data_IF_520182838937
#
_entry.id   IF_520182838937
#
_cell.length_a   1.000
_cell.length_b   1.000
_cell.length_c   1.000
_cell.angle_alpha   90.00
_cell.angle_beta   90.00
_cell.angle_gamma   90.00
#
_symmetry.space_group_name_H-M   'P 1'
#
loop_
_entity.id
_entity.type
_entity.pdbx_description
1 polymer ?
#
# COMPACT_ATOMS: atom_id res chain seq x y z
N UNK A 1 35.48 -41.98 -0.17
CA UNK A 1 34.48 -41.74 0.47
C UNK A 1 34.46 -40.51 1.11
N UNK A 2 33.83 -39.16 0.29
CA UNK A 2 33.60 -38.20 1.09
C UNK A 2 31.87 -38.27 1.75
N UNK A 3 32.15 -38.12 2.61
CA UNK A 3 30.80 -37.98 3.94
C UNK A 3 29.78 -36.59 3.41
N UNK A 4 28.96 -37.04 2.91
CA UNK A 4 27.85 -36.38 3.13
C UNK A 4 27.44 -35.50 4.10
N UNK A 5 27.79 -34.17 3.99
CA UNK A 5 27.20 -32.81 4.72
C UNK A 5 25.54 -32.84 4.48
N UNK A 6 24.85 -33.43 6.01
CA UNK A 6 23.38 -33.42 5.50
C UNK A 6 23.63 -31.38 5.65
N UNK A 7 22.42 -31.62 4.70
CA UNK A 7 21.80 -30.26 3.80
C UNK A 7 20.45 -29.74 5.26
N UNK A 8 21.25 -28.00 5.71
CA UNK A 8 20.61 -27.92 6.93
C UNK A 8 19.22 -27.41 6.18
N UNK A 9 17.91 -28.10 7.07
CA UNK A 9 16.62 -27.84 6.62
C UNK A 9 16.34 -26.43 6.67
N UNK A 10 15.39 -25.96 5.04
CA UNK A 10 15.13 -24.58 5.10
C UNK A 10 14.32 -24.39 6.17
N UNK A 11 14.55 -23.19 6.34
CA UNK A 11 14.24 -21.88 7.61
C UNK A 11 12.40 -21.54 7.40
N UNK A 12 11.63 -22.13 7.80
CA UNK A 12 10.31 -22.36 7.50
C UNK A 12 9.99 -20.69 7.84
N UNK A 13 10.48 -19.75 7.98
CA UNK A 13 10.06 -17.99 8.51
C UNK A 13 10.67 -17.14 7.11
N UNK A 14 10.95 -17.46 6.01
CA UNK A 14 11.09 -16.98 5.06
C UNK A 14 9.69 -16.52 4.24
N UNK A 15 9.21 -15.37 4.03
CA UNK A 15 7.55 -15.46 3.63
C UNK A 15 7.75 -15.87 2.22
N UNK A 16 6.05 -16.47 2.26
CA UNK A 16 5.81 -17.18 0.80
C UNK A 16 5.12 -15.74 -0.08
N UNK A 17 6.33 -16.25 -1.29
CA UNK A 17 5.85 -14.71 -2.44
C UNK A 17 5.28 -15.58 -3.46
N UNK A 18 4.76 -17.01 -3.43
CA UNK A 18 4.09 -18.06 -4.55
C UNK A 18 3.04 -17.45 -5.45
N UNK A 19 2.48 -16.74 -4.47
CA UNK A 19 0.94 -16.50 -4.82
C UNK A 19 0.80 -14.77 -5.01
N UNK A 20 1.68 -14.27 -4.39
CA UNK A 20 1.43 -12.69 -4.12
C UNK A 20 1.88 -12.16 -5.43
N UNK A 21 0.83 -10.62 -5.33
CA UNK A 21 0.66 -9.49 -6.79
C UNK A 21 1.03 -8.74 -6.00
N UNK A 22 1.30 -7.52 -6.63
CA UNK A 22 1.51 -6.33 -5.97
C UNK A 22 1.02 -4.88 -7.13
N UNK A 23 0.39 -4.22 -6.45
CA UNK A 23 -0.35 -2.92 -7.33
C UNK A 23 0.43 -2.07 -6.64
N UNK A 24 1.19 -1.43 -7.07
CA UNK A 24 2.03 0.25 -7.12
C UNK A 24 1.10 1.22 -7.55
N UNK A 25 0.65 1.96 -6.23
CA UNK A 25 -0.41 3.08 -6.84
C UNK A 25 0.05 3.88 -6.60
N UNK A 26 1.30 5.36 -7.50
CA UNK A 26 1.88 6.67 -7.34
C UNK A 26 0.70 7.89 -7.54
N UNK A 27 1.00 8.20 -6.64
CA UNK A 27 -0.15 9.51 -6.19
C UNK A 27 0.85 10.86 -6.35
N UNK A 28 2.07 10.74 -6.53
CA UNK A 28 3.29 11.81 -6.09
C UNK A 28 2.43 13.22 -7.27
N UNK A 29 2.66 14.20 -7.24
CA UNK A 29 2.30 15.17 -8.39
C UNK A 29 3.10 15.68 -9.31
N UNK A 30 4.83 14.55 -9.26
CA UNK A 30 5.65 14.54 -9.77
C UNK A 30 6.29 13.40 -10.33
N UNK A 31 6.73 12.80 -11.56
CA UNK A 31 7.01 11.82 -12.17
C UNK A 31 8.80 11.65 -11.15
N UNK A 32 9.07 10.48 -10.96
CA UNK A 32 10.40 10.49 -9.97
C UNK A 32 10.47 11.01 -8.72
N UNK A 33 9.21 11.23 -8.28
CA UNK A 33 9.58 11.86 -6.78
C UNK A 33 9.96 10.57 -5.89
N UNK A 34 10.59 11.46 -4.68
CA UNK A 34 11.13 10.69 -3.35
C UNK A 34 10.27 9.42 -3.14
N UNK A 35 8.98 9.52 -3.26
CA UNK A 35 8.37 8.14 -2.63
C UNK A 35 8.09 7.37 -3.36
N UNK A 36 8.27 7.58 -5.07
CA UNK A 36 8.52 6.74 -6.34
C UNK A 36 9.39 6.36 -6.05
N UNK A 37 10.69 6.74 -6.02
CA UNK A 37 12.21 6.21 -6.06
C UNK A 37 12.11 5.39 -4.65
N UNK A 38 11.74 5.71 -3.57
CA UNK A 38 11.78 4.97 -2.40
C UNK A 38 10.91 2.91 -2.76
N UNK A 39 9.72 3.37 -2.95
CA UNK A 39 9.05 2.36 -3.79
C UNK A 39 9.46 1.84 -4.63
N UNK A 40 10.04 2.16 -5.29
CA UNK A 40 10.77 1.30 -6.56
C UNK A 40 12.18 0.52 -6.34
N UNK A 41 12.82 1.42 -5.16
CA UNK A 41 13.96 0.62 -4.31
C UNK A 41 13.28 -0.50 -3.70
N UNK A 42 12.71 -0.75 -2.80
CA UNK A 42 11.65 -1.96 -2.15
C UNK A 42 11.54 -2.89 -3.06
N UNK A 43 10.37 -2.37 -4.20
CA UNK A 43 10.25 -3.37 -4.75
C UNK A 43 10.89 -3.83 -5.70
N UNK A 44 12.42 -3.65 -5.80
CA UNK A 44 13.50 -4.70 -6.29
C UNK A 44 14.21 -5.75 -5.34
N UNK A 45 13.93 -5.45 -4.12
CA UNK A 45 13.92 -6.63 -3.05
C UNK A 45 12.75 -7.27 -2.98
N UNK A 46 11.64 -7.27 -4.03
CA UNK A 46 10.73 -9.04 -4.17
C UNK A 46 11.41 -9.78 -5.08
N UNK A 47 11.19 -11.27 -4.77
CA UNK A 47 11.82 -12.13 -5.73
C UNK A 47 11.74 -11.63 -7.07
N UNK A 48 12.47 -12.46 -7.76
CA UNK A 48 12.11 -12.38 -9.10
C UNK A 48 10.74 -13.12 -9.36
N UNK A 49 10.00 -12.64 -10.24
CA UNK A 49 9.04 -13.22 -11.06
C UNK A 49 7.61 -13.35 -10.12
N UNK A 50 7.55 -12.24 -9.07
CA UNK A 50 6.39 -11.15 -7.87
C UNK A 50 6.39 -10.51 -9.01
N UNK A 51 4.58 -10.79 -9.64
CA UNK A 51 4.55 -10.02 -10.38
C UNK A 51 4.26 -8.85 -9.45
N UNK A 52 4.24 -7.17 -10.53
CA UNK A 52 4.23 -5.77 -9.92
C UNK A 52 3.15 -5.44 -11.04
N UNK A 53 2.18 -4.67 -10.83
CA UNK A 53 1.36 -3.51 -11.82
C UNK A 53 1.96 -2.03 -11.03
N UNK A 54 2.28 -1.11 -11.90
CA UNK A 54 2.66 0.24 -11.33
C UNK A 54 1.23 0.86 -11.88
N UNK A 55 0.97 2.00 -11.66
CA UNK A 55 -0.34 2.93 -12.02
C UNK A 55 -0.22 4.02 -11.68
N UNK A 56 0.24 5.09 -12.31
CA UNK A 56 0.79 6.50 -11.81
C UNK A 56 -1.15 7.42 -12.33
N UNK A 57 -1.26 7.85 -10.88
CA UNK A 57 -2.40 8.69 -10.52
C UNK A 57 -2.64 9.88 -11.50
N UNK A 58 -1.52 10.50 -11.86
CA UNK A 58 -1.49 11.41 -12.53
C UNK A 58 -1.60 11.17 -14.25
N UNK A 59 -0.76 10.13 -14.88
CA UNK A 59 -1.61 10.17 -16.09
C UNK A 59 -2.50 9.76 -16.49
N UNK A 60 -3.43 9.25 -15.35
CA UNK A 60 -4.93 8.82 -15.39
C UNK A 60 -6.24 10.15 -15.15
N UNK A 61 -6.94 10.26 -16.02
CA UNK A 61 -8.33 11.25 -16.15
C UNK A 61 -8.88 10.66 -15.29
N UNK A 62 -8.85 10.85 -14.21
CA UNK A 62 -9.69 10.23 -13.00
C UNK A 62 -10.63 12.09 -12.71
N UNK A 63 -11.90 11.71 -12.40
CA UNK A 63 -12.46 12.54 -11.87
C UNK A 63 -12.37 12.89 -10.29
N UNK A 64 -12.59 14.16 -9.70
CA UNK A 64 -12.87 14.48 -8.28
C UNK A 64 -14.26 13.53 -7.93
N UNK A 65 -13.95 12.41 -6.63
CA UNK A 65 -15.35 11.52 -6.29
C UNK A 65 -16.52 12.16 -5.78
N UNK A 66 -17.62 12.29 -6.41
CA UNK A 66 -18.70 12.23 -6.44
C UNK A 66 -19.17 11.90 -4.83
N UNK A 67 -20.05 11.42 -3.57
CA UNK A 67 -20.27 11.09 -2.83
C UNK A 67 -21.67 10.96 -2.97
N UNK A 68 -22.17 10.00 -4.09
CA UNK A 68 -23.54 9.65 -4.40
C UNK A 68 -24.32 8.28 -3.36
N UNK A 69 -23.96 8.28 -2.03
CA UNK A 69 -24.57 7.78 -1.39
C UNK A 69 -26.17 7.56 -0.79
N UNK A 70 -26.52 8.52 -1.07
CA UNK A 70 -27.97 8.94 -1.28
C UNK A 70 -28.93 8.79 -2.58
N UNK A 71 -28.21 8.87 -3.60
CA UNK A 71 -28.59 8.42 -4.77
C UNK A 71 -28.82 7.23 -5.37
N UNK A 72 -29.20 6.67 -6.65
CA UNK A 72 -28.76 5.96 -7.40
C UNK A 72 -27.70 5.12 -7.68
N UNK A 73 -26.67 4.71 -6.67
CA UNK A 73 -25.20 4.58 -7.30
C UNK A 73 -25.32 3.45 -7.66
N UNK A 74 -24.80 3.56 -9.31
CA UNK A 74 -24.07 2.75 -10.31
C UNK A 74 -22.94 1.98 -10.08
N UNK A 75 -22.56 1.15 -11.35
CA UNK A 75 -21.42 0.35 -11.20
C UNK A 75 -20.53 1.28 -11.79
N UNK A 76 -19.24 1.11 -11.60
CA UNK A 76 -18.14 2.20 -12.32
C UNK A 76 -18.36 2.64 -13.72
N UNK A 77 -18.36 4.02 -13.92
CA UNK A 77 -19.17 5.13 -14.89
C UNK A 77 -17.89 4.69 -15.92
N UNK A 78 -16.45 5.05 -15.41
CA UNK A 78 -15.72 5.61 -16.27
C UNK A 78 -14.69 4.11 -16.31
N UNK A 79 -14.22 4.00 -17.67
CA UNK A 79 -13.04 3.23 -17.84
C UNK A 79 -11.55 2.90 -16.89
N UNK A 80 -11.30 4.74 -16.62
CA UNK A 80 -9.94 4.47 -15.78
C UNK A 80 -10.54 4.11 -14.03
N UNK A 81 -11.67 4.69 -13.74
CA UNK A 81 -12.49 3.95 -12.75
C UNK A 81 -12.47 2.58 -12.53
N UNK A 82 -13.13 2.19 -13.84
CA UNK A 82 -13.30 0.51 -13.80
C UNK A 82 -11.65 -0.35 -13.48
N UNK A 83 -10.71 -0.04 -14.77
CA UNK A 83 -9.35 -0.44 -14.84
C UNK A 83 -8.90 0.16 -13.14
N UNK A 84 -8.89 0.96 -12.17
CA UNK A 84 -8.68 1.21 -11.13
C UNK A 84 -9.44 0.04 -10.51
N UNK A 85 -10.67 -0.03 -10.13
CA UNK A 85 -11.37 -0.89 -9.02
C UNK A 85 -10.54 -2.05 -9.39
N UNK A 86 -10.31 -2.77 -10.99
CA UNK A 86 -10.65 -4.23 -11.75
C UNK A 86 -8.60 -4.56 -10.95
N UNK A 87 -7.75 -3.33 -10.75
CA UNK A 87 -6.42 -3.54 -10.49
C UNK A 87 -6.07 -3.62 -9.12
N UNK A 88 -7.00 -2.98 -8.28
CA UNK A 88 -6.80 -2.95 -6.91
C UNK A 88 -7.41 -4.59 -6.22
N UNK A 89 -8.49 -5.16 -6.80
CA UNK A 89 -9.11 -6.21 -6.65
C UNK A 89 -8.49 -7.60 -6.88
N UNK A 90 -7.02 -7.33 -7.57
CA UNK A 90 -6.85 -8.21 -8.62
C UNK A 90 -5.59 -8.30 -8.07
N UNK A 91 -5.06 -7.36 -7.21
CA UNK A 91 -3.52 -7.47 -6.29
C UNK A 91 -3.92 -8.44 -5.02
N UNK A 92 -2.79 -9.23 -4.43
CA UNK A 92 -2.83 -9.59 -3.65
C UNK A 92 -2.04 -8.09 -1.98
N UNK A 93 -1.35 -7.35 -2.68
CA UNK A 93 -0.49 -6.36 -2.04
C UNK A 93 -1.01 -4.87 -3.25
N UNK A 94 -1.96 -4.15 -1.91
CA UNK A 94 -2.14 -2.87 -2.45
C UNK A 94 -0.83 -1.92 -2.06
N UNK A 95 0.21 -1.43 -2.54
CA UNK A 95 0.85 -0.48 -2.38
C UNK A 95 0.41 1.18 -2.21
N UNK A 96 0.11 1.83 -1.61
CA UNK A 96 0.02 3.14 -1.59
C UNK A 96 1.48 4.18 -1.47
N UNK A 97 1.59 4.46 -2.97
CA UNK A 97 2.75 5.79 -2.69
C UNK A 97 2.71 7.23 -2.94
N UNK A 98 2.51 7.87 -1.57
CA UNK A 98 2.11 9.20 -1.73
C UNK A 98 3.18 9.96 -0.94
N UNK A 99 3.52 10.59 -1.48
CA UNK A 99 4.50 12.21 -0.59
C UNK A 99 3.69 12.39 0.30
N UNK A 100 4.17 13.19 1.72
CA UNK A 100 3.57 13.39 3.00
C UNK A 100 3.06 14.60 2.44
N UNK A 101 1.66 15.11 2.09
CA UNK A 101 1.65 16.46 1.91
C UNK A 101 0.75 17.29 2.99
N UNK A 102 0.87 18.26 3.34
CA UNK A 102 0.19 18.51 5.03
C UNK A 102 -0.13 17.38 6.04
N UNK A 103 0.69 16.80 6.02
CA UNK A 103 0.75 15.59 7.49
C UNK A 103 -0.69 14.66 7.00
N UNK A 104 -0.28 14.62 5.85
CA UNK A 104 -1.72 13.66 5.05
C UNK A 104 -1.14 12.87 3.80
N UNK A 105 -1.84 12.32 2.90
CA UNK A 105 -1.90 11.89 1.71
C UNK A 105 -1.06 13.08 0.46
N UNK A 106 -1.23 12.95 -0.89
CA UNK A 106 -1.16 14.08 -2.09
C UNK A 106 -2.49 13.53 -2.60
N UNK A 107 -3.47 14.99 -3.14
CA UNK A 107 -4.66 14.73 -3.28
C UNK A 107 -4.96 13.75 -4.26
N UNK A 108 -4.12 13.21 -4.83
CA UNK A 108 -4.15 12.46 -6.30
C UNK A 108 -4.59 10.65 -5.37
N UNK A 109 -3.94 10.80 -4.70
CA UNK A 109 -4.15 9.60 -3.53
C UNK A 109 -4.77 9.30 -3.14
N UNK A 110 -5.32 10.30 -2.77
CA UNK A 110 -7.13 10.94 -1.45
C UNK A 110 -7.89 10.36 -2.53
N UNK A 111 -7.71 11.04 -3.88
CA UNK A 111 -9.30 11.14 -4.78
C UNK A 111 -9.31 9.42 -5.09
N UNK A 112 -8.25 8.87 -5.15
CA UNK A 112 -8.20 7.53 -5.60
C UNK A 112 -8.63 6.55 -4.15
N UNK A 113 -8.39 6.78 -2.85
CA UNK A 113 -8.81 6.10 -1.74
C UNK A 113 -10.47 7.00 -1.72
N UNK A 114 -11.01 7.94 -2.28
CA UNK A 114 -12.12 8.46 -1.83
C UNK A 114 -13.07 7.33 -2.71
N UNK A 115 -12.21 6.85 -3.61
CA UNK A 115 -13.15 5.41 -4.53
C UNK A 115 -13.72 4.85 -4.48
N UNK A 116 -12.78 4.34 -3.28
CA UNK A 116 -12.83 2.75 -2.44
C UNK A 116 -14.68 3.22 -1.96
N UNK A 117 -14.94 4.23 -1.42
CA UNK A 117 -16.23 4.64 -0.87
C UNK A 117 -17.11 4.11 -1.75
N UNK A 118 -17.29 4.56 -2.90
CA UNK A 118 -18.21 3.92 -4.68
C UNK A 118 -18.42 3.28 -4.63
N UNK A 119 -16.80 2.19 -4.62
CA UNK A 119 -16.86 0.52 -4.99
C UNK A 119 -17.76 -0.40 -3.65
N UNK A 120 -17.58 0.71 -2.47
CA UNK A 120 -18.29 -0.36 -1.53
C UNK A 120 -19.87 -0.51 -1.85
N UNK A 121 -19.99 0.65 -2.17
CA UNK A 121 -21.66 1.09 -1.82
C UNK A 121 -23.05 0.53 -3.27
N UNK A 122 -22.39 0.40 -4.11
CA UNK A 122 -23.35 0.03 -5.21
C UNK A 122 -23.79 -1.10 -5.23
N UNK A 123 -25.66 -1.22 -5.56
CA UNK A 123 -25.71 -2.97 -5.64
C UNK A 123 -25.12 -3.78 -5.69
N UNK A 124 -24.79 -5.10 -5.36
CA UNK A 124 -24.07 -6.68 -5.75
C UNK A 124 -22.21 -6.27 -5.88
N UNK A 125 -22.28 -5.26 -5.15
CA UNK A 125 -20.53 -4.99 -4.70
C UNK A 125 -19.97 -6.14 -3.84
N UNK A 126 -18.94 -6.61 -4.29
CA UNK A 126 -18.28 -7.77 -3.33
C UNK A 126 -16.41 -6.76 -3.07
N UNK A 127 -17.00 -5.51 -3.23
CA UNK A 127 -15.10 -5.41 -3.00
C UNK A 127 -14.79 -5.34 -1.71
N UNK A 128 -15.67 -5.24 -0.54
CA UNK A 128 -15.18 -5.68 0.89
C UNK A 128 -14.39 -6.84 0.99
N UNK A 129 -15.29 -7.79 0.46
CA UNK A 129 -15.01 -9.65 0.73
C UNK A 129 -14.22 -9.93 -0.56
N UNK A 130 -13.82 -9.14 -1.21
CA UNK A 130 -12.27 -9.13 -2.42
C UNK A 130 -11.18 -8.76 -1.48
N UNK A 131 -11.48 -7.69 -1.10
CA UNK A 131 -10.27 -6.96 -0.54
C UNK A 131 -9.65 -7.27 1.35
N UNK A 132 -10.61 -7.99 1.75
CA UNK A 132 -10.50 -8.63 3.05
C UNK A 132 -9.23 -9.65 2.72
N UNK A 133 -8.59 -9.84 4.04
CA UNK A 133 -7.27 -10.67 4.01
C UNK A 133 -6.09 -10.73 2.73
N UNK A 134 -6.26 -9.17 2.12
CA UNK A 134 -5.34 -9.12 1.22
C UNK A 134 -4.55 -7.55 2.22
N UNK A 135 -3.04 -7.32 1.36
CA UNK A 135 -2.38 -6.10 2.17
C UNK A 135 -2.25 -5.13 1.91
N UNK A 136 -2.86 -3.83 2.87
CA UNK A 136 -2.12 -2.22 2.44
C UNK A 136 -0.90 -2.36 3.03
N UNK A 137 0.13 -1.42 2.14
CA UNK A 137 0.98 -1.06 2.39
C UNK A 137 1.18 0.39 2.10
N UNK A 138 1.96 1.28 2.83
CA UNK A 138 2.52 2.64 2.31
C UNK A 138 3.81 2.43 2.20
N UNK A 139 3.93 3.64 1.51
CA UNK A 139 5.45 4.20 0.85
C UNK A 139 5.35 5.76 1.07
N UNK A 140 5.88 6.76 1.51
CA UNK A 140 6.07 8.31 1.71
C UNK A 140 7.57 8.99 1.53
N UNK A 141 7.84 9.92 1.48
CA UNK A 141 8.64 10.46 1.78
C UNK A 141 8.45 11.59 2.12
N UNK A 142 9.17 12.32 3.14
CA UNK A 142 9.05 13.72 3.59
C UNK A 142 9.76 14.84 3.84
N UNK A 143 9.86 15.90 4.23
CA UNK A 143 10.81 16.93 4.39
C UNK A 143 11.68 17.25 5.84
N UNK A 144 10.86 16.13 6.71
CA UNK A 144 11.37 16.22 8.31
C UNK A 144 12.57 14.77 8.57
N UNK A 145 13.84 15.06 9.76
CA UNK A 145 14.07 14.29 10.26
C UNK A 145 13.41 13.11 11.17
N UNK A 146 12.20 13.83 11.46
CA UNK A 146 11.65 13.03 12.90
C UNK A 146 10.16 12.36 12.19
N UNK A 147 10.08 11.10 11.67
CA UNK A 147 9.40 10.59 11.20
C UNK A 147 8.06 10.27 11.43
N UNK A 148 7.70 10.33 13.24
CA UNK A 148 6.51 10.51 13.72
C UNK A 148 5.36 11.71 13.17
N UNK A 149 5.98 12.73 13.01
CA UNK A 149 5.27 13.47 11.92
C UNK A 149 3.92 12.86 10.92
N UNK A 150 4.75 11.76 10.23
CA UNK A 150 3.74 10.92 9.49
C UNK A 150 2.39 10.17 9.95
N UNK A 151 2.66 9.91 11.66
CA UNK A 151 1.81 8.75 12.26
C UNK A 151 -0.06 9.56 12.25
N UNK A 152 -0.56 10.38 11.03
CA UNK A 152 -1.73 10.64 10.74
C UNK A 152 -2.10 10.07 9.37
N UNK A 153 -0.58 9.91 8.16
CA UNK A 153 -0.88 9.25 7.48
C UNK A 153 -0.76 7.35 7.45
N UNK A 154 -0.02 7.04 8.49
CA UNK A 154 0.25 5.99 8.99
C UNK A 154 -1.44 5.62 9.38
N UNK A 155 -1.92 6.24 10.70
CA UNK A 155 -2.84 5.78 11.03
C UNK A 155 -4.19 5.67 9.99
N UNK A 156 -4.01 6.47 9.10
CA UNK A 156 -5.12 6.75 7.99
C UNK A 156 -5.57 5.53 7.40
N UNK A 157 -4.02 4.67 6.75
CA UNK A 157 -3.91 3.71 6.12
C UNK A 157 -4.57 2.28 6.67
N UNK A 158 -3.94 2.12 7.99
CA UNK A 158 -4.02 1.25 9.25
C UNK A 158 -5.49 1.02 9.56
N UNK A 159 -6.17 2.31 9.61
CA UNK A 159 -7.78 2.23 9.89
C UNK A 159 -8.45 1.99 8.56
N UNK A 160 -7.91 2.21 7.78
CA UNK A 160 -8.65 1.56 5.80
C UNK A 160 -8.36 0.64 5.95
N UNK A 161 -7.20 -0.35 6.33
CA UNK A 161 -7.05 -1.92 6.20
C UNK A 161 -8.00 -2.28 7.15
N UNK A 162 -8.11 -1.61 8.51
CA UNK A 162 -8.80 -2.71 9.65
C UNK A 162 -10.66 -2.65 9.24
N UNK A 163 -11.15 -1.55 8.37
CA UNK A 163 -12.29 -1.12 7.96
C UNK A 163 -12.68 -2.41 7.04
N UNK A 164 -11.99 -2.82 5.62
CA UNK A 164 -11.46 -3.96 5.05
C UNK A 164 -11.34 -5.06 5.73
N UNK A 165 -10.77 -5.27 6.69
CA UNK A 165 -10.62 -6.35 7.78
C UNK A 165 -9.30 -6.56 6.70
N UNK A 166 -8.36 -6.10 6.00
CA UNK A 166 -6.93 -6.13 5.45
C UNK A 166 -5.92 -6.24 6.32
N UNK A 167 -4.95 -7.04 5.87
CA UNK A 167 -3.77 -7.10 6.68
C UNK A 167 -3.16 -5.69 6.37
N UNK A 168 -2.63 -5.58 7.23
CA UNK A 168 -1.36 -4.26 7.57
C UNK A 168 0.42 -4.50 7.58
N UNK A 169 1.02 -3.82 6.24
CA UNK A 169 2.26 -4.20 6.31
C UNK A 169 3.15 -3.01 6.77
N UNK A 170 2.45 -2.14 7.24
CA UNK A 170 2.61 -0.52 7.64
C UNK A 170 3.34 0.24 6.65
N UNK A 171 4.23 1.22 6.76
CA UNK A 171 4.56 2.14 5.57
C UNK A 171 6.05 2.57 5.92
N UNK A 172 6.66 2.61 4.87
CA UNK A 172 7.52 2.56 4.41
C UNK A 172 8.36 4.46 4.27
N UNK A 173 9.19 5.05 5.36
CA UNK A 173 9.01 6.05 5.15
C UNK A 173 10.71 6.76 5.18
N UNK A 174 11.27 7.77 4.45
CA UNK A 174 12.07 8.26 3.85
C UNK A 174 12.47 9.85 3.78
N UNK A 175 13.98 10.69 4.00
CA UNK A 175 13.48 11.71 4.30
C UNK A 175 13.93 11.90 2.60
N UNK A 176 13.60 13.35 1.55
CA UNK A 176 13.67 13.68 1.03
C UNK A 176 13.24 15.51 0.68
N UNK A 177 14.19 16.41 0.69
CA UNK A 177 13.15 17.90 0.78
C UNK A 177 13.49 18.36 -0.76
N UNK A 178 14.49 17.75 -1.71
CA UNK A 178 14.46 18.18 -2.97
C UNK A 178 14.28 16.62 -3.69
N UNK A 179 13.64 16.69 -4.99
CA UNK A 179 13.70 15.58 -5.94
C UNK A 179 15.40 14.77 -6.27
N UNK A 180 14.93 13.38 -5.58
CA UNK A 180 15.87 12.55 -5.62
C UNK A 180 16.85 12.45 -4.82
N UNK A 181 16.66 12.93 -3.60
CA UNK A 181 17.02 12.97 -2.36
C UNK A 181 17.23 11.89 -1.84
N UNK A 182 16.03 11.14 -1.41
CA UNK A 182 15.80 10.10 -0.31
C UNK A 182 16.96 9.48 -1.01
N UNK A 183 17.58 8.95 -2.11
CA UNK A 183 18.68 8.14 -2.89
C UNK A 183 19.99 8.56 -1.49
N UNK A 184 19.98 9.19 -0.40
CA UNK A 184 21.26 9.50 -0.04
C UNK A 184 20.44 9.29 1.46
N UNK A 185 19.28 8.59 1.73
CA UNK A 185 18.75 7.89 3.32
C UNK A 185 18.90 6.72 3.27
N UNK A 186 20.20 6.21 3.82
CA UNK A 186 20.78 5.04 3.74
C UNK A 186 19.74 3.86 4.87
N UNK A 187 19.37 4.80 5.76
CA UNK A 187 18.74 4.27 7.10
C UNK A 187 17.08 3.69 6.10
N UNK A 188 16.36 4.32 5.31
CA UNK A 188 15.51 4.56 4.56
C UNK A 188 15.82 3.02 3.17
N UNK A 189 16.91 3.24 2.52
CA UNK A 189 17.48 2.75 2.22
C UNK A 189 17.52 0.56 2.60
N UNK A 190 18.05 0.81 3.64
CA UNK A 190 18.42 -0.57 4.66
C UNK A 190 16.59 -0.69 4.53
N UNK A 191 15.86 -0.30 5.50
CA UNK A 191 14.57 -0.55 5.41
C UNK A 191 13.86 -0.84 4.68
N UNK A 192 14.22 -0.24 3.80
CA UNK A 192 13.49 -0.40 2.01
C UNK A 192 13.99 -2.40 1.22
N UNK A 193 15.42 -3.02 2.26
CA UNK A 193 15.66 -4.25 1.88
C UNK A 193 14.33 -5.24 2.10
N UNK A 194 14.10 -5.15 3.02
CA UNK A 194 13.15 -6.33 3.74
C UNK A 194 12.12 -5.48 4.13
N UNK A 195 11.49 -4.54 3.68
CA UNK A 195 9.98 -3.63 4.20
C UNK A 195 8.70 -5.14 3.17
N UNK A 196 8.74 -5.46 2.28
CA UNK A 196 7.60 -6.14 1.84
C UNK A 196 7.98 -7.64 2.24
N UNK A 197 8.63 -7.98 3.29
CA UNK A 197 9.10 -9.22 3.79
C UNK A 197 9.05 -9.18 4.83
N UNK A 198 8.18 -8.19 5.87
CA UNK A 198 7.48 -7.98 7.19
C UNK A 198 6.68 -8.52 7.12
N UNK A 199 5.98 -9.27 8.59
CA UNK A 199 4.58 -9.63 9.30
C UNK A 199 3.77 -8.54 8.69
N UNK A 200 2.62 -9.31 8.10
CA UNK A 200 1.49 -8.13 7.94
C UNK A 200 0.26 -8.35 8.87
N UNK A 201 -0.33 -8.09 9.89
CA UNK A 201 -0.69 -8.56 11.28
C UNK A 201 -2.20 -8.37 10.30
N UNK A 202 -3.47 -8.82 10.98
CA UNK A 202 -5.23 -8.33 10.52
C UNK A 202 -5.02 -6.66 10.98
N UNK A 203 -5.14 -5.80 10.46
CA UNK A 203 -5.43 -5.00 10.74
C UNK A 203 -6.93 -4.37 12.01
N UNK A 204 -6.53 -4.23 12.96
CA UNK A 204 -7.83 -3.79 14.18
C UNK A 204 -8.26 -2.49 14.24
N UNK A 205 -9.05 -2.13 14.53
CA UNK A 205 -9.48 -0.75 15.20
C UNK A 205 -8.62 -0.63 16.62
N UNK A 206 -8.34 0.59 17.32
CA UNK A 206 -7.78 0.68 18.92
C UNK A 206 -9.07 -0.37 19.77
N UNK A 207 -9.99 -0.38 19.47
CA UNK A 207 -11.38 -0.71 20.12
C UNK A 207 -11.27 -1.85 20.13
N UNK A 208 -10.84 -3.00 19.09
CA UNK A 208 -10.68 -4.11 18.97
C UNK A 208 -9.32 -4.71 18.99
N UNK A 209 -8.30 -4.55 19.59
CA UNK A 209 -6.99 -4.85 19.48
C UNK A 209 -7.51 -4.94 21.48
N UNK A 210 -7.95 -3.97 22.07
CA UNK A 210 -8.23 -4.05 23.36
C UNK A 210 -8.83 -4.85 23.94
N UNK A 211 -9.66 -5.56 23.12
CA UNK A 211 -10.61 -6.63 22.97
C UNK A 211 -9.82 -7.66 23.49
N UNK A 212 -9.29 -8.14 22.19
CA UNK A 212 -8.57 -9.57 21.97
C UNK A 212 -7.17 -9.79 23.18
N UNK A 213 -6.69 -8.36 24.27
CA UNK A 213 -5.72 -8.61 25.08
C UNK A 213 -6.42 -9.22 26.24
N UNK A 214 -7.59 -9.25 26.49
CA UNK A 214 -8.69 -9.59 27.49
C UNK A 214 -9.33 -10.35 27.85
N UNK A 215 -8.98 -11.76 26.91
CA UNK A 215 -9.43 -12.49 27.00
C UNK A 215 -8.20 -13.90 27.49
#
# INVERSE_FOLDING_TARGET
>A
MPLDTPHAPDSPDSPDFSNRSFLFVLGSSRADGNSEILAREAAAHLPAGVPQRWVDLNELSLPDFQDGRHEIAGPPVNETEKMLLEATVAATDVVIVSPLYWYSFSAQTKRYLDYWSGWLNFPGSDFKARMADRTLWGVTALSHDEHVVAEGLVTSLHHSAAYLRMRFGGVLTGTGSRPGRVRADEEALIRAKTFFQGETPLALFPYEEGAAVGV
#
